data_IF_621614884715
#
_entry.id   IF_621614884715
#
_cell.length_a   1.000
_cell.length_b   1.000
_cell.length_c   1.000
_cell.angle_alpha   90.00
_cell.angle_beta   90.00
_cell.angle_gamma   90.00
#
_symmetry.space_group_name_H-M   'P 1'
#
loop_
_entity.id
_entity.type
_entity.pdbx_description
1 polymer ?
#
# COMPACT_ATOMS: atom_id res chain seq x y z
N UNK A 1 29.33 77.85 19.30
CA UNK A 1 28.49 78.91 18.79
C UNK A 1 27.15 78.34 19.06
N UNK A 2 26.29 78.94 19.98
CA UNK A 2 25.38 79.78 20.09
C UNK A 2 24.32 78.93 19.48
N UNK A 3 23.35 78.35 20.16
CA UNK A 3 22.70 78.20 21.37
C UNK A 3 21.61 76.93 21.40
N UNK A 4 21.36 76.75 22.89
CA UNK A 4 20.44 75.92 23.16
C UNK A 4 19.02 76.31 22.76
N UNK A 5 18.14 75.37 22.42
CA UNK A 5 16.82 75.41 23.31
C UNK A 5 15.93 74.07 23.28
N UNK A 6 16.62 73.15 23.85
CA UNK A 6 15.58 72.62 24.27
C UNK A 6 14.61 72.95 25.15
N UNK A 7 12.98 72.71 24.80
CA UNK A 7 11.78 73.13 25.08
C UNK A 7 10.69 72.26 24.30
N UNK A 8 10.06 71.59 24.77
CA UNK A 8 10.19 70.89 26.14
C UNK A 8 9.03 69.80 25.96
N UNK A 9 9.21 68.55 26.96
CA UNK A 9 8.44 67.73 27.33
C UNK A 9 6.93 67.64 27.40
N UNK A 10 6.07 67.21 27.57
CA UNK A 10 4.50 66.76 28.17
C UNK A 10 3.46 67.24 27.29
N UNK A 11 3.07 66.24 26.60
CA UNK A 11 2.07 65.71 25.93
C UNK A 11 1.69 64.93 26.62
N UNK A 12 0.99 64.63 27.60
CA UNK A 12 0.08 63.71 28.32
C UNK A 12 -1.38 64.45 28.02
N UNK A 13 -1.39 64.80 26.28
CA UNK A 13 -3.08 64.92 26.26
C UNK A 13 -3.92 64.09 25.92
N UNK A 14 -5.13 64.68 25.44
CA UNK A 14 -5.97 63.23 25.09
C UNK A 14 -5.78 63.55 23.48
N UNK A 15 -5.46 62.51 22.90
CA UNK A 15 -5.23 62.24 21.53
C UNK A 15 -6.00 63.56 21.24
N UNK A 16 -5.47 64.21 19.80
CA UNK A 16 -5.45 65.03 19.17
C UNK A 16 -6.65 64.65 18.15
N UNK A 17 -7.93 65.48 17.81
CA UNK A 17 -8.70 65.25 16.73
C UNK A 17 -8.00 64.97 15.43
N UNK A 18 -8.18 64.21 15.04
CA UNK A 18 -7.66 63.75 13.28
C UNK A 18 -8.38 65.25 12.73
N UNK A 19 -9.18 65.65 12.68
CA UNK A 19 -10.15 66.31 11.98
C UNK A 19 -9.73 68.15 12.34
N UNK A 20 -9.42 67.77 13.27
CA UNK A 20 -8.99 69.85 14.01
C UNK A 20 -7.27 69.32 13.39
N UNK A 21 -6.23 68.87 13.72
CA UNK A 21 -5.21 68.32 13.21
C UNK A 21 -4.97 68.37 11.51
N UNK A 22 -5.98 68.32 10.50
CA UNK A 22 -6.24 68.40 9.50
C UNK A 22 -6.46 69.87 8.94
N UNK A 23 -7.12 70.45 9.87
CA UNK A 23 -7.76 71.71 9.40
C UNK A 23 -6.56 72.69 9.62
N UNK A 24 -6.07 72.43 10.83
CA UNK A 24 -4.91 73.47 11.09
C UNK A 24 -4.42 73.18 10.11
N UNK A 25 -3.47 71.56 9.32
CA UNK A 25 -2.76 71.51 8.57
C UNK A 25 -2.94 72.34 7.09
N UNK A 26 -3.91 72.19 6.85
CA UNK A 26 -4.84 72.58 5.53
C UNK A 26 -4.72 74.66 5.51
N UNK A 27 -5.03 75.13 6.84
CA UNK A 27 -5.12 76.36 7.07
C UNK A 27 -3.26 76.94 6.92
N UNK A 28 -2.40 76.67 7.34
CA UNK A 28 -0.99 76.29 7.26
C UNK A 28 -0.20 76.10 5.88
N UNK A 29 -0.94 75.15 5.08
CA UNK A 29 -0.05 74.92 3.78
C UNK A 29 -1.59 74.55 2.99
N UNK A 30 -2.19 75.49 2.07
CA UNK A 30 -3.39 74.66 1.40
C UNK A 30 -3.08 73.67 0.25
N UNK A 31 -1.94 73.51 0.35
CA UNK A 31 -1.09 72.92 -0.93
C UNK A 31 -0.81 71.40 -0.42
N UNK A 32 -0.80 70.92 0.59
CA UNK A 32 -0.69 69.95 1.32
C UNK A 32 -2.52 69.05 1.26
N UNK A 33 -3.34 69.83 0.72
CA UNK A 33 -4.83 68.58 0.15
C UNK A 33 -4.59 67.98 -0.59
N UNK A 34 -3.65 67.71 -1.29
CA UNK A 34 -3.46 66.44 -2.64
C UNK A 34 -2.53 65.74 -1.70
N UNK A 35 -1.83 65.62 -0.87
CA UNK A 35 -1.13 64.83 -0.10
C UNK A 35 -2.67 64.05 1.25
N UNK A 36 -3.16 64.75 1.62
CA UNK A 36 -3.86 64.04 2.48
C UNK A 36 -5.03 63.41 1.55
N UNK A 37 -5.96 63.68 0.49
CA UNK A 37 -6.56 63.17 -0.57
C UNK A 37 -5.72 61.53 -1.16
N UNK A 38 -4.07 61.85 -1.60
CA UNK A 38 -3.39 60.54 -1.96
C UNK A 38 -3.78 59.61 -0.43
N UNK A 39 -3.37 60.17 0.32
CA UNK A 39 -3.24 59.51 1.20
C UNK A 39 -4.37 58.67 2.09
N UNK A 40 -5.66 59.34 2.00
CA UNK A 40 -6.87 58.68 2.41
C UNK A 40 -7.37 57.58 1.01
N UNK A 41 -7.15 57.80 0.06
CA UNK A 41 -7.10 57.10 -1.74
C UNK A 41 -6.40 55.63 -1.03
N UNK A 42 -4.86 55.86 -0.58
CA UNK A 42 -4.18 55.01 -0.49
C UNK A 42 -4.40 53.92 0.96
N UNK A 43 -5.03 54.48 1.77
CA UNK A 43 -5.98 54.00 3.06
C UNK A 43 -6.99 53.03 2.55
N UNK A 44 -7.75 53.40 2.04
CA UNK A 44 -8.81 52.98 1.19
C UNK A 44 -8.57 51.69 0.29
N UNK A 45 -7.10 52.11 -0.87
CA UNK A 45 -7.06 50.75 -1.21
C UNK A 45 -6.14 49.90 -0.25
N UNK A 46 -5.53 50.03 0.48
CA UNK A 46 -4.90 48.99 1.52
C UNK A 46 -5.94 48.26 2.14
N UNK A 47 -6.69 49.07 2.50
CA UNK A 47 -8.10 48.08 3.75
C UNK A 47 -9.09 47.34 2.32
N UNK A 48 -9.19 47.88 1.17
CA UNK A 48 -9.91 46.74 0.08
C UNK A 48 -8.85 45.81 -0.12
N UNK A 49 -7.24 45.67 -0.44
CA UNK A 49 -6.12 44.95 -0.68
C UNK A 49 -6.46 43.63 0.53
N UNK A 50 -6.11 43.85 1.75
CA UNK A 50 -6.42 43.41 3.02
C UNK A 50 -7.57 42.44 3.06
N UNK A 51 -8.74 43.06 2.91
CA UNK A 51 -10.09 42.31 3.05
C UNK A 51 -10.15 41.04 1.67
N UNK A 52 -9.22 41.81 0.04
CA UNK A 52 -9.58 41.06 -0.99
C UNK A 52 -8.21 39.39 -0.56
N UNK A 53 -7.39 39.74 0.69
CA UNK A 53 -6.03 38.68 1.16
C UNK A 53 -6.89 38.26 1.83
N UNK A 54 -7.70 38.78 2.90
CA UNK A 54 -8.41 37.65 3.49
C UNK A 54 -9.53 36.63 3.56
N UNK A 55 -10.51 36.91 2.37
CA UNK A 55 -11.37 36.12 1.85
C UNK A 55 -10.77 35.17 1.16
N UNK A 56 -9.54 35.42 0.07
CA UNK A 56 -8.61 34.34 -0.18
C UNK A 56 -8.25 33.54 0.55
N UNK A 57 -7.71 34.14 1.23
CA UNK A 57 -7.02 32.99 2.61
C UNK A 57 -7.75 32.01 3.32
N UNK A 58 -8.86 32.37 3.46
CA UNK A 58 -10.27 32.30 4.40
C UNK A 58 -10.61 30.67 3.51
N UNK A 59 -10.58 31.30 1.83
CA UNK A 59 -11.57 29.86 0.83
C UNK A 59 -10.08 29.07 1.00
N UNK A 60 -8.66 29.49 0.74
CA UNK A 60 -7.74 28.25 0.23
C UNK A 60 -7.49 27.33 1.75
N UNK A 61 -7.61 27.97 3.03
CA UNK A 61 -7.79 26.91 4.10
C UNK A 61 -8.96 26.57 4.00
N UNK A 62 -10.46 26.43 3.44
CA UNK A 62 -11.48 25.71 3.73
C UNK A 62 -11.07 24.71 2.45
N UNK A 63 -10.26 25.22 1.35
CA UNK A 63 -10.17 24.02 0.60
C UNK A 63 -8.98 23.03 1.18
N UNK A 64 -7.86 23.55 1.43
CA UNK A 64 -7.45 22.91 2.71
C UNK A 64 -8.00 21.51 3.03
N UNK A 65 -9.43 22.04 3.78
CA UNK A 65 -9.76 21.48 5.15
C UNK A 65 -9.95 20.20 4.25
N UNK A 66 -11.40 20.89 3.38
CA UNK A 66 -11.75 19.86 2.38
C UNK A 66 -10.79 18.45 2.18
N UNK A 67 -10.29 19.13 1.59
CA UNK A 67 -9.24 18.45 0.65
C UNK A 67 -8.16 17.02 1.42
N UNK A 68 -7.56 17.60 2.79
CA UNK A 68 -7.69 16.17 4.08
C UNK A 68 -8.57 15.58 4.29
N UNK A 69 -9.67 15.89 4.03
CA UNK A 69 -11.03 15.22 4.86
C UNK A 69 -11.21 14.06 3.27
N UNK A 70 -11.47 14.69 2.27
CA UNK A 70 -11.35 13.50 1.26
C UNK A 70 -10.07 12.87 0.34
N UNK A 71 -9.03 13.04 1.10
CA UNK A 71 -7.16 11.95 1.33
C UNK A 71 -8.29 10.96 2.14
N UNK A 72 -8.14 11.26 3.91
CA UNK A 72 -8.43 10.47 4.54
C UNK A 72 -9.66 9.55 4.09
N UNK A 73 -11.03 10.09 3.26
CA UNK A 73 -11.83 9.23 3.44
C UNK A 73 -11.18 7.92 2.05
N UNK A 74 -10.91 8.24 0.94
CA UNK A 74 -10.40 7.67 -0.31
C UNK A 74 -8.98 6.52 0.49
N UNK A 75 -8.60 7.44 1.43
CA UNK A 75 -7.36 6.09 1.95
C UNK A 75 -8.33 5.27 2.79
N UNK A 76 -9.03 5.75 3.32
CA UNK A 76 -10.35 4.36 4.39
C UNK A 76 -10.81 3.95 3.00
N UNK A 77 -11.29 4.09 2.06
CA UNK A 77 -12.09 3.53 1.36
C UNK A 77 -11.35 2.39 0.64
N UNK A 78 -10.35 2.77 0.25
CA UNK A 78 -9.10 2.02 -0.75
C UNK A 78 -8.54 0.55 0.52
N UNK A 79 -8.39 1.72 2.02
CA UNK A 79 -8.01 0.33 2.44
C UNK A 79 -8.87 -0.86 2.64
N UNK A 80 -10.47 -0.46 2.99
CA UNK A 80 -11.37 -1.05 2.79
C UNK A 80 -11.71 -2.22 1.61
N UNK A 81 -11.75 -1.99 0.67
CA UNK A 81 -11.46 -2.46 -0.49
C UNK A 81 -9.85 -3.18 -0.86
N UNK A 82 -9.58 -3.05 -0.31
CA UNK A 82 -8.28 -4.31 -0.13
C UNK A 82 -8.36 -5.42 0.58
N UNK A 83 -8.75 -4.78 1.90
CA UNK A 83 -9.76 -5.87 3.07
C UNK A 83 -10.07 -7.25 2.25
N UNK A 84 -11.28 -6.61 1.87
CA UNK A 84 -12.91 -6.55 1.05
C UNK A 84 -12.11 -8.19 0.28
N UNK A 85 -11.13 -7.48 -0.74
CA UNK A 85 -10.72 -8.71 -1.57
C UNK A 85 -9.20 -9.45 -1.32
N UNK A 86 -8.81 -9.07 -0.16
CA UNK A 86 -8.27 -10.47 0.44
C UNK A 86 -9.05 -11.42 1.32
N UNK A 87 -10.05 -11.11 1.97
CA UNK A 87 -11.23 -11.84 2.55
C UNK A 87 -11.48 -12.54 1.36
N UNK A 88 -12.05 -11.83 0.10
CA UNK A 88 -12.62 -12.95 -0.81
C UNK A 88 -11.92 -14.03 -1.36
N UNK A 89 -10.14 -13.32 -1.58
CA UNK A 89 -9.48 -14.73 -1.68
C UNK A 89 -9.31 -16.06 -1.16
N UNK A 90 -9.26 -15.26 0.12
CA UNK A 90 -8.85 -16.33 1.40
C UNK A 90 -9.40 -17.99 1.01
N UNK A 91 -10.64 -18.14 1.06
CA UNK A 91 -11.35 -19.31 0.89
C UNK A 91 -10.90 -20.07 -0.34
N UNK A 92 -10.47 -19.25 -1.49
CA UNK A 92 -9.39 -20.33 -2.35
C UNK A 92 -7.82 -20.36 -2.04
N UNK A 93 -7.49 -19.76 -1.56
CA UNK A 93 -6.00 -19.70 -0.97
C UNK A 93 -6.18 -21.07 0.36
N UNK A 94 -7.10 -21.45 0.77
CA UNK A 94 -7.19 -21.89 2.01
C UNK A 94 -7.78 -23.66 1.47
N UNK A 95 -8.41 -23.48 0.45
CA UNK A 95 -8.51 -24.74 -0.50
C UNK A 95 -7.39 -25.16 -1.81
N UNK A 96 -6.69 -24.28 -2.19
CA UNK A 96 -5.47 -24.50 -2.79
C UNK A 96 -4.21 -25.09 -1.56
N UNK A 97 -4.69 -24.43 -0.14
CA UNK A 97 -3.48 -25.41 0.57
C UNK A 97 -3.66 -26.43 1.16
N UNK A 98 -5.22 -26.79 1.23
CA UNK A 98 -5.10 -28.26 1.61
C UNK A 98 -5.43 -28.82 0.55
N UNK A 99 -4.85 -28.88 -0.59
CA UNK A 99 -4.85 -29.57 -2.05
C UNK A 99 -3.61 -29.45 -2.08
N UNK A 100 -3.13 -28.93 -1.99
CA UNK A 100 -1.06 -29.38 -2.40
C UNK A 100 -0.96 -29.65 -0.74
N UNK A 101 -1.40 -29.91 0.17
CA UNK A 101 -1.22 -30.86 1.41
C UNK A 101 -1.33 -32.41 1.02
N UNK A 102 -2.84 -32.82 0.42
CA UNK A 102 -2.79 -33.85 0.26
C UNK A 102 -2.07 -34.28 -1.27
N UNK A 103 -1.80 -33.64 -2.34
CA UNK A 103 -1.07 -33.67 -3.18
C UNK A 103 0.42 -34.03 -2.70
N UNK A 104 0.82 -33.65 -2.09
CA UNK A 104 2.24 -34.24 -0.87
C UNK A 104 2.43 -35.36 -0.59
N UNK A 105 0.99 -35.32 0.36
CA UNK A 105 1.05 -37.03 0.99
C UNK A 105 0.63 -37.88 0.22
N UNK A 106 -0.15 -38.00 -0.57
CA UNK A 106 -0.10 -39.03 -2.02
C UNK A 106 0.53 -39.08 -2.55
N UNK A 107 1.72 -38.11 -3.09
CA UNK A 107 2.67 -38.19 -3.44
C UNK A 107 3.99 -38.72 -2.56
N UNK A 108 4.51 -38.61 -1.62
CA UNK A 108 4.52 -39.52 -0.66
C UNK A 108 4.64 -40.59 -0.57
N UNK A 109 2.88 -41.24 -0.24
CA UNK A 109 2.78 -42.79 -0.45
C UNK A 109 3.26 -43.60 -1.43
N UNK A 110 2.79 -42.63 -2.69
CA UNK A 110 3.38 -43.08 -4.18
C UNK A 110 4.75 -43.66 -4.48
N UNK A 111 5.69 -42.61 -3.54
CA UNK A 111 6.95 -42.80 -3.54
C UNK A 111 7.37 -44.06 -2.37
N UNK A 112 7.08 -44.02 -1.52
CA UNK A 112 7.29 -45.26 -0.27
C UNK A 112 6.77 -46.20 -0.89
N UNK A 113 5.37 -46.61 -1.43
CA UNK A 113 5.40 -47.75 -2.31
C UNK A 113 5.84 -48.43 -3.54
N UNK A 114 6.86 -47.18 -4.51
CA UNK A 114 7.42 -47.55 -5.15
C UNK A 114 9.09 -48.02 -4.67
N UNK A 115 9.39 -47.13 -3.78
CA UNK A 115 10.47 -47.96 -2.76
C UNK A 115 10.31 -49.25 -2.52
N UNK A 116 9.34 -49.24 -1.96
CA UNK A 116 9.01 -50.70 -1.28
C UNK A 116 9.35 -51.88 -3.14
N UNK A 117 8.51 -51.44 -3.67
CA UNK A 117 8.33 -52.43 -5.17
C UNK A 117 9.71 -52.84 -5.07
N UNK A 118 10.50 -51.89 -5.81
CA UNK A 118 12.18 -51.43 -6.01
C UNK A 118 12.89 -53.06 -5.49
N UNK A 119 12.83 -53.04 -3.93
CA UNK A 119 13.06 -53.97 -3.23
C UNK A 119 12.88 -55.54 -3.14
N UNK A 120 11.67 -55.53 -3.25
CA UNK A 120 10.68 -56.87 -3.83
C UNK A 120 11.18 -56.78 -5.24
N UNK A 121 11.55 -56.03 -6.61
CA UNK A 121 11.96 -56.31 -7.34
C UNK A 121 13.79 -57.05 -7.43
N UNK A 122 14.31 -56.21 -6.39
CA UNK A 122 15.81 -56.87 -6.29
C UNK A 122 15.56 -58.23 -5.36
N UNK A 123 14.86 -58.51 -4.65
CA UNK A 123 14.67 -59.56 -4.02
C UNK A 123 14.39 -60.56 -5.07
N UNK A 124 13.50 -61.31 -5.93
CA UNK A 124 12.90 -61.68 -7.15
C UNK A 124 14.15 -61.72 -8.10
N UNK A 125 15.34 -61.06 -8.18
CA UNK A 125 16.06 -60.85 -9.49
C UNK A 125 16.77 -61.56 -8.89
N UNK A 126 17.08 -61.31 -7.35
CA UNK A 126 18.53 -62.27 -6.82
C UNK A 126 18.11 -64.09 -6.50
N UNK A 127 16.90 -63.90 -6.46
CA UNK A 127 16.23 -65.85 -6.19
C UNK A 127 16.58 -65.98 -7.63
N UNK A 128 16.07 -65.57 -8.81
CA UNK A 128 16.22 -66.07 -10.33
C UNK A 128 17.53 -66.05 -10.09
N UNK A 129 18.90 -65.35 -9.87
CA UNK A 129 20.02 -66.03 -9.97
C UNK A 129 20.63 -66.78 -9.40
N UNK A 130 20.28 -67.57 -8.02
CA UNK A 130 20.47 -67.94 -7.23
C UNK A 130 20.19 -69.64 -7.26
N UNK A 131 19.17 -69.97 -8.24
CA UNK A 131 18.59 -70.63 -9.18
C UNK A 131 17.84 -71.57 -7.97
N UNK A 132 16.43 -71.22 -7.32
CA UNK A 132 15.67 -71.50 -6.84
C UNK A 132 14.78 -72.22 -8.02
N UNK A 133 14.81 -73.48 -8.48
CA UNK A 133 14.75 -73.83 -9.82
C UNK A 133 13.34 -74.35 -9.66
N UNK A 134 12.33 -74.72 -8.73
CA UNK A 134 10.92 -75.44 -8.47
C UNK A 134 9.75 -74.09 -8.70
N UNK A 135 9.96 -73.10 -9.07
CA UNK A 135 8.89 -71.94 -8.95
C UNK A 135 9.34 -70.51 -10.43
N UNK A 136 10.41 -70.56 -11.26
CA UNK A 136 10.76 -69.62 -12.00
C UNK A 136 9.60 -69.24 -12.69
N UNK A 137 9.05 -69.78 -13.55
CA UNK A 137 7.67 -69.37 -13.93
C UNK A 137 6.87 -68.32 -13.17
N UNK A 138 6.73 -68.91 -12.47
CA UNK A 138 5.97 -67.96 -10.70
C UNK A 138 6.86 -66.56 -10.37
N UNK A 139 8.00 -66.88 -10.20
CA UNK A 139 9.00 -65.83 -10.34
C UNK A 139 9.02 -64.65 -11.24
N UNK A 140 9.22 -65.09 -12.61
CA UNK A 140 9.42 -64.61 -13.81
C UNK A 140 8.02 -64.12 -14.00
N UNK A 141 6.70 -63.98 -13.44
CA UNK A 141 5.62 -63.50 -14.32
C UNK A 141 5.52 -62.62 -12.73
N UNK A 142 5.34 -62.81 -11.53
CA UNK A 142 5.61 -61.63 -10.52
C UNK A 142 6.51 -60.48 -10.45
N UNK A 143 7.66 -60.73 -11.40
CA UNK A 143 8.48 -59.54 -11.67
C UNK A 143 8.28 -58.99 -12.42
N UNK A 144 7.43 -59.59 -13.67
CA UNK A 144 7.11 -59.41 -14.85
C UNK A 144 5.83 -57.60 -14.30
N UNK A 145 4.46 -58.34 -13.29
CA UNK A 145 3.59 -57.61 -12.65
C UNK A 145 4.50 -56.21 -11.92
N UNK A 146 5.38 -56.72 -10.97
CA UNK A 146 6.19 -55.73 -10.15
C UNK A 146 7.04 -54.82 -11.26
N UNK A 147 7.45 -54.97 -12.16
CA UNK A 147 7.79 -54.00 -12.96
C UNK A 147 6.61 -53.23 -13.76
N UNK A 148 5.66 -53.56 -14.29
CA UNK A 148 4.48 -53.31 -14.27
C UNK A 148 3.77 -52.01 -13.37
N UNK A 149 3.87 -52.58 -12.44
CA UNK A 149 3.43 -51.81 -10.67
C UNK A 149 4.07 -50.66 -11.07
N UNK A 150 5.92 -51.11 -11.08
CA UNK A 150 6.15 -49.72 -11.06
C UNK A 150 6.56 -48.75 -12.17
N UNK A 151 6.45 -49.11 -13.09
CA UNK A 151 5.99 -48.12 -14.04
C UNK A 151 5.01 -47.25 -14.50
N UNK A 152 3.86 -47.45 -13.94
CA UNK A 152 2.36 -47.19 -13.23
C UNK A 152 2.96 -46.39 -12.49
N UNK A 153 3.56 -46.83 -10.90
CA UNK A 153 3.84 -45.45 -10.08
C UNK A 153 4.49 -44.34 -10.36
N UNK A 154 5.17 -45.02 -11.04
CA UNK A 154 6.43 -43.93 -11.74
C UNK A 154 5.76 -42.60 -12.58
N UNK A 155 4.51 -42.86 -13.40
CA UNK A 155 3.70 -41.99 -14.41
C UNK A 155 2.86 -41.21 -12.95
N UNK A 156 2.55 -41.90 -12.25
CA UNK A 156 1.47 -41.40 -11.13
C UNK A 156 2.49 -40.15 -10.03
N UNK A 157 3.26 -40.30 -9.75
CA UNK A 157 4.31 -39.44 -9.39
C UNK A 157 4.61 -38.60 -10.04
N UNK A 158 5.09 -38.85 -11.73
CA UNK A 158 4.82 -37.84 -12.35
C UNK A 158 4.05 -36.78 -12.38
N UNK A 159 2.82 -37.55 -12.49
CA UNK A 159 1.44 -36.30 -12.79
C UNK A 159 1.07 -35.70 -11.56
N UNK A 160 1.37 -35.99 -10.60
CA UNK A 160 1.42 -35.72 -9.04
C UNK A 160 2.59 -34.65 -9.04
N UNK A 161 3.75 -34.59 -9.60
CA UNK A 161 4.46 -33.54 -9.37
C UNK A 161 4.05 -32.34 -10.23
N UNK A 162 3.79 -32.35 -11.44
CA UNK A 162 2.88 -31.76 -12.35
C UNK A 162 1.85 -30.92 -11.63
N UNK A 163 1.02 -31.70 -11.08
CA UNK A 163 -0.26 -30.97 -10.33
C UNK A 163 0.19 -30.18 -9.21
N UNK A 164 1.59 -30.86 -7.82
CA UNK A 164 1.69 -29.73 -7.01
C UNK A 164 2.60 -28.70 -8.29
N UNK A 165 3.58 -28.44 -9.16
CA UNK A 165 3.82 -27.58 -9.29
C UNK A 165 2.55 -26.50 -9.78
N UNK A 166 1.47 -26.98 -10.73
CA UNK A 166 0.47 -25.73 -10.53
C UNK A 166 -0.43 -25.52 -9.72
N UNK A 167 -0.51 -26.30 -8.23
CA UNK A 167 -1.08 -25.65 -6.76
C UNK A 167 -0.05 -24.71 -6.17
N UNK A 168 1.05 -24.89 -6.82
CA UNK A 168 2.18 -24.09 -5.92
C UNK A 168 2.43 -22.24 -7.41
N UNK A 169 1.63 -22.63 -8.35
CA UNK A 169 1.91 -21.61 -9.15
C UNK A 169 0.33 -20.50 -8.84
N UNK A 170 -0.49 -21.23 -8.57
CA UNK A 170 -1.84 -21.13 -8.38
C UNK A 170 -1.57 -20.16 -7.02
N UNK A 171 -1.18 -20.53 -6.03
CA UNK A 171 -0.89 -20.15 -4.40
C UNK A 171 0.37 -18.60 -4.74
N UNK A 172 0.88 -18.93 -5.66
CA UNK A 172 1.75 -17.75 -5.79
C UNK A 172 1.11 -16.64 -6.92
N UNK A 173 0.36 -16.64 -7.65
CA UNK A 173 -0.43 -15.69 -8.25
C UNK A 173 -1.66 -15.08 -7.16
N UNK A 174 -2.37 -15.63 -6.30
CA UNK A 174 -3.44 -15.25 -5.48
C UNK A 174 -2.80 -14.60 -4.57
N UNK A 175 -1.46 -14.54 -4.26
CA UNK A 175 -0.72 -13.97 -2.66
C UNK A 175 -0.13 -12.64 -3.18
N UNK A 176 0.17 -12.02 -4.47
CA UNK A 176 0.63 -10.87 -4.89
C UNK A 176 -0.91 -9.85 -4.93
#
# INVERSE_FOLDING_TARGET
MLGALIVSASGCGPPADPQKLREEALQADPGFAEVLELRDEQANRIGLLEREFDLKRTQAEGRIAQLRKDVKEARQHVEQKIQKSRAALQPDIDRLRLALSMANDERQAKRAQRASLTRSIGRLKNALKTGETADRTSIDRELYDFLQESQRLDREVHTLNEHIRLLKIKLLLLRL
#
